data_IF_455204609035
#
_entry.id   IF_455204609035
#
_cell.length_a   1.000
_cell.length_b   1.000
_cell.length_c   1.000
_cell.angle_alpha   90.00
_cell.angle_beta   90.00
_cell.angle_gamma   90.00
#
_symmetry.space_group_name_H-M   'P 1'
#
loop_
_entity.id
_entity.type
_entity.pdbx_description
1 polymer ?
#
# COMPACT_ATOMS: atom_id res chain seq x y z
N UNK A 1 25.07 -66.93 -9.70
CA UNK A 1 24.86 -66.38 -8.83
C UNK A 1 23.70 -64.96 -9.44
N UNK A 2 22.04 -65.47 -9.52
CA UNK A 2 21.07 -64.84 -9.46
C UNK A 2 21.27 -63.21 -9.67
N UNK A 3 20.39 -62.76 -10.36
CA UNK A 3 19.33 -62.91 -10.73
C UNK A 3 17.88 -61.58 -9.99
N UNK A 4 17.71 -60.16 -10.98
CA UNK A 4 16.23 -59.92 -11.33
C UNK A 4 15.46 -59.18 -9.70
N UNK A 5 14.79 -57.74 -10.95
CA UNK A 5 13.98 -57.10 -10.07
C UNK A 5 13.88 -55.93 -9.20
N UNK A 6 13.17 -55.07 -9.75
CA UNK A 6 12.90 -53.79 -9.10
C UNK A 6 11.48 -53.79 -8.02
N UNK A 7 11.28 -52.61 -7.23
CA UNK A 7 10.10 -52.22 -6.47
C UNK A 7 9.62 -50.61 -6.92
N UNK A 8 8.38 -50.55 -7.22
CA UNK A 8 7.79 -49.74 -7.24
C UNK A 8 6.97 -49.40 -5.71
N UNK A 9 7.00 -48.55 -5.23
CA UNK A 9 5.78 -47.92 -4.11
C UNK A 9 5.52 -46.96 -3.76
N UNK A 10 4.44 -46.10 -4.52
CA UNK A 10 3.45 -46.24 -3.76
C UNK A 10 3.55 -45.44 -2.84
N UNK A 11 2.30 -44.11 -2.90
CA UNK A 11 1.70 -42.98 -1.94
C UNK A 11 1.58 -43.35 -0.94
N UNK A 12 2.07 -42.28 0.17
CA UNK A 12 1.32 -41.95 1.28
C UNK A 12 0.42 -40.68 1.36
N UNK A 13 -1.02 -41.15 2.13
CA UNK A 13 -1.31 -39.65 1.39
C UNK A 13 -1.42 -38.65 2.46
N UNK A 14 -1.82 -37.43 2.52
CA UNK A 14 -1.66 -36.36 3.45
C UNK A 14 -3.05 -36.52 4.28
N UNK A 15 -2.97 -35.92 5.44
CA UNK A 15 -3.57 -35.70 6.63
C UNK A 15 -4.83 -34.59 6.39
N UNK A 16 -5.59 -34.55 6.31
CA UNK A 16 -7.23 -33.39 6.00
C UNK A 16 -7.13 -33.20 7.21
N UNK A 17 -6.84 -31.76 7.22
CA UNK A 17 -7.03 -30.62 8.42
C UNK A 17 -8.19 -30.05 8.42
N UNK A 18 -8.98 -30.96 9.60
CA UNK A 18 -10.27 -30.09 10.27
C UNK A 18 -10.50 -28.76 9.88
N UNK A 19 -11.57 -28.41 9.56
CA UNK A 19 -11.79 -27.11 9.51
C UNK A 19 -12.44 -26.96 10.62
N UNK A 20 -11.68 -25.86 11.61
CA UNK A 20 -12.27 -25.13 12.50
C UNK A 20 -13.07 -24.02 12.27
N UNK A 21 -14.81 -24.39 12.55
CA UNK A 21 -16.31 -23.71 12.36
C UNK A 21 -15.89 -22.01 13.29
N UNK A 22 -15.73 -21.23 12.73
CA UNK A 22 -16.01 -19.74 13.46
C UNK A 22 -17.49 -19.74 14.12
N UNK A 23 -17.91 -19.70 15.19
CA UNK A 23 -19.11 -19.13 16.18
C UNK A 23 -19.31 -17.76 15.46
N UNK A 24 -20.67 -17.24 14.72
CA UNK A 24 -21.02 -16.14 14.35
C UNK A 24 -21.96 -16.05 15.46
N UNK A 25 -21.54 -14.87 16.34
CA UNK A 25 -22.33 -14.39 17.13
C UNK A 25 -22.93 -12.70 16.17
N UNK A 26 -24.22 -12.65 16.19
CA UNK A 26 -24.89 -11.63 15.66
C UNK A 26 -25.58 -10.74 16.61
N UNK A 27 -24.90 -9.30 16.50
CA UNK A 27 -25.39 -8.11 17.13
C UNK A 27 -27.29 -7.82 16.90
N UNK A 28 -27.81 -7.45 17.62
CA UNK A 28 -29.06 -6.99 18.02
C UNK A 28 -29.59 -6.17 16.88
N UNK A 29 -30.99 -6.13 16.54
CA UNK A 29 -31.67 -5.63 15.12
C UNK A 29 -32.13 -4.24 16.07
N UNK A 30 -32.07 -3.06 15.52
CA UNK A 30 -32.82 -2.25 16.38
C UNK A 30 -33.70 -1.10 14.98
N UNK A 31 -35.15 -1.44 15.47
CA UNK A 31 -35.97 -0.53 14.85
C UNK A 31 -36.23 0.57 13.63
N UNK A 32 -37.07 0.69 13.04
CA UNK A 32 -37.65 1.71 11.90
C UNK A 32 -37.63 2.90 12.58
N UNK A 33 -37.62 4.12 11.63
CA UNK A 33 -38.24 4.93 11.81
C UNK A 33 -38.87 5.42 10.12
N UNK A 34 -40.23 5.40 10.13
CA UNK A 34 -40.59 5.77 8.62
C UNK A 34 -40.25 7.57 9.11
N UNK A 35 -40.11 7.89 7.93
CA UNK A 35 -40.66 9.35 7.51
C UNK A 35 -41.13 9.44 5.84
N UNK A 36 -42.57 9.61 5.97
CA UNK A 36 -43.36 9.79 4.27
C UNK A 36 -43.04 11.37 4.38
N UNK A 37 -42.48 12.00 2.97
CA UNK A 37 -43.28 12.98 2.63
C UNK A 37 -42.90 12.79 0.40
N UNK A 38 -44.19 12.32 -0.33
CA UNK A 38 -44.90 13.00 -0.84
C UNK A 38 -43.98 13.81 -2.43
N UNK A 39 -44.78 13.06 -3.38
CA UNK A 39 -44.37 13.52 -4.47
C UNK A 39 -44.89 14.79 -5.10
N UNK A 40 -44.74 15.51 -5.78
CA UNK A 40 -45.99 15.97 -6.69
C UNK A 40 -44.70 16.19 -7.96
N UNK A 41 -45.29 16.15 -8.96
CA UNK A 41 -44.88 15.79 -10.43
C UNK A 41 -45.33 17.22 -11.24
N UNK A 42 -44.42 17.34 -12.08
CA UNK A 42 -44.38 18.20 -12.96
C UNK A 42 -43.87 17.93 -14.35
N UNK A 43 -44.38 17.78 -15.67
CA UNK A 43 -43.96 17.52 -17.32
C UNK A 43 -43.50 18.70 -17.13
N UNK A 44 -42.66 18.66 -18.57
CA UNK A 44 -42.73 19.40 -19.77
C UNK A 44 -41.61 19.43 -19.94
N UNK A 45 -41.25 18.91 -21.37
CA UNK A 45 -40.19 19.87 -22.78
C UNK A 45 -39.06 18.97 -23.14
N UNK A 46 -39.31 18.76 -24.36
CA UNK A 46 -38.60 17.92 -25.13
C UNK A 46 -37.92 19.51 -25.72
N UNK A 47 -36.87 19.87 -25.79
CA UNK A 47 -35.56 20.28 -27.22
C UNK A 47 -34.47 19.90 -27.04
N UNK A 48 -33.93 19.12 -28.82
CA UNK A 48 -32.54 18.86 -28.49
C UNK A 48 -31.91 19.82 -29.15
N UNK A 49 -30.54 20.17 -28.46
CA UNK A 49 -29.74 20.69 -29.18
C UNK A 49 -27.79 20.29 -28.79
N UNK A 50 -27.26 19.70 -29.89
CA UNK A 50 -26.12 19.61 -29.48
C UNK A 50 -24.98 20.62 -28.47
N UNK A 51 -24.29 20.51 -27.90
CA UNK A 51 -23.32 20.98 -27.42
C UNK A 51 -21.67 20.93 -27.06
N UNK A 52 -20.96 21.14 -27.22
CA UNK A 52 -19.98 20.60 -27.12
C UNK A 52 -19.43 20.25 -25.51
N UNK A 53 -18.75 19.15 -25.49
CA UNK A 53 -18.43 18.58 -23.43
C UNK A 53 -17.43 19.55 -22.99
N UNK A 54 -18.24 19.96 -22.02
CA UNK A 54 -18.33 21.31 -21.43
C UNK A 54 -17.50 20.36 -20.14
N UNK A 55 -16.27 20.38 -20.08
CA UNK A 55 -15.27 19.60 -18.94
C UNK A 55 -15.65 20.04 -17.74
N UNK A 56 -16.59 19.73 -16.60
CA UNK A 56 -17.47 20.03 -15.20
C UNK A 56 -16.03 19.92 -14.42
N UNK A 57 -15.85 20.56 -13.77
CA UNK A 57 -14.32 20.10 -12.72
C UNK A 57 -15.14 19.39 -11.59
N UNK A 58 -14.26 17.94 -11.06
CA UNK A 58 -14.83 16.77 -10.49
C UNK A 58 -16.08 17.64 -9.71
N UNK A 59 -17.50 16.95 -8.95
CA UNK A 59 -17.36 17.38 -8.38
C UNK A 59 -17.37 17.29 -6.80
N UNK A 60 -17.29 18.36 -6.39
CA UNK A 60 -17.12 18.29 -4.51
C UNK A 60 -17.97 17.65 -3.66
N UNK A 61 -17.96 15.98 -3.98
CA UNK A 61 -18.80 15.10 -3.45
C UNK A 61 -17.41 14.25 -2.64
N UNK A 62 -17.87 12.87 -1.71
CA UNK A 62 -17.06 12.21 -1.61
C UNK A 62 -16.85 11.25 -2.52
N UNK A 63 -15.52 10.84 -2.56
CA UNK A 63 -15.63 9.71 -3.84
C UNK A 63 -16.44 8.84 -4.16
N UNK A 64 -16.79 8.52 -5.70
CA UNK A 64 -17.95 7.54 -5.84
C UNK A 64 -17.79 5.86 -5.59
N UNK A 65 -17.47 5.52 -4.14
CA UNK A 65 -16.86 4.78 -3.88
C UNK A 65 -17.41 4.56 -2.40
N UNK A 66 -17.79 3.07 -1.88
CA UNK A 66 -18.11 2.71 -0.76
C UNK A 66 -17.18 1.01 -0.38
N UNK A 67 -16.92 1.10 0.75
CA UNK A 67 -16.12 0.07 1.29
C UNK A 67 -17.05 -0.96 1.65
N UNK A 68 -17.27 -2.16 1.33
CA UNK A 68 -18.09 -3.66 2.06
C UNK A 68 -17.60 -4.36 2.38
N UNK A 69 -17.99 -6.02 2.87
CA UNK A 69 -17.46 -6.88 2.59
C UNK A 69 -18.32 -8.18 1.16
N UNK A 70 -16.87 -8.31 0.49
CA UNK A 70 -17.13 -9.68 -0.36
C UNK A 70 -17.09 -11.31 0.43
N UNK A 71 -17.61 -11.82 -0.65
CA UNK A 71 -18.26 -13.20 -0.38
C UNK A 71 -16.82 -14.18 0.55
N UNK A 72 -15.84 -13.58 -0.20
CA UNK A 72 -14.48 -14.73 -0.23
C UNK A 72 -13.13 -13.83 0.00
N UNK A 73 -12.95 -12.64 -0.40
CA UNK A 73 -12.00 -11.78 -0.36
C UNK A 73 -11.76 -11.02 0.95
N UNK A 74 -12.74 -10.93 1.96
CA UNK A 74 -12.82 -10.20 2.93
C UNK A 74 -13.17 -8.63 2.16
N UNK A 75 -12.53 -7.13 2.77
CA UNK A 75 -13.34 -6.00 2.51
C UNK A 75 -12.81 -5.56 1.10
N UNK A 76 -14.31 -4.91 0.25
CA UNK A 76 -13.84 -4.80 -0.83
C UNK A 76 -14.56 -3.19 -1.26
N UNK A 77 -13.70 -2.93 -2.00
CA UNK A 77 -14.34 -0.94 -2.86
C UNK A 77 -14.93 -1.15 -3.77
N UNK A 78 -16.41 -0.66 -3.84
CA UNK A 78 -17.44 -0.68 -5.12
C UNK A 78 -17.71 0.45 -5.18
N UNK A 79 -18.27 0.64 -6.86
CA UNK A 79 -18.48 2.11 -7.02
C UNK A 79 -20.08 2.37 -6.72
N UNK A 80 -20.36 3.34 -6.11
CA UNK A 80 -21.64 4.09 -5.96
C UNK A 80 -22.57 4.65 -7.31
N UNK A 81 -22.04 4.77 -8.09
CA UNK A 81 -22.68 4.74 -9.62
C UNK A 81 -22.03 4.74 -10.27
N UNK A 82 -22.20 4.45 -11.96
CA UNK A 82 -21.65 4.35 -12.83
C UNK A 82 -20.03 5.65 -12.81
N UNK A 83 -18.93 5.03 -13.78
CA UNK A 83 -17.73 5.63 -13.54
C UNK A 83 -17.09 5.43 -14.98
N UNK A 84 -16.90 6.82 -16.01
CA UNK A 84 -16.28 6.30 -17.69
C UNK A 84 -15.07 6.48 -17.39
N UNK A 85 -14.31 5.64 -18.31
CA UNK A 85 -12.95 5.14 -18.75
C UNK A 85 -12.28 6.52 -18.31
N UNK A 86 -10.87 6.40 -17.34
CA UNK A 86 -9.85 7.26 -18.01
C UNK A 86 -10.73 8.18 -16.57
N UNK A 87 -12.00 8.45 -15.88
CA UNK A 87 -11.72 9.26 -14.84
C UNK A 87 -10.88 8.89 -13.67
N UNK A 88 -10.67 9.85 -12.70
CA UNK A 88 -9.83 10.31 -11.60
C UNK A 88 -11.32 9.99 -11.20
N UNK A 89 -11.14 8.82 -9.36
CA UNK A 89 -11.87 7.73 -8.63
C UNK A 89 -12.13 8.72 -7.51
N UNK A 90 -10.62 8.71 -6.97
CA UNK A 90 -10.16 9.04 -5.89
C UNK A 90 -8.52 9.91 -5.59
N UNK A 91 -8.04 10.67 -5.31
CA UNK A 91 -6.34 10.51 -4.76
C UNK A 91 -6.53 10.12 -3.22
N UNK A 92 -5.62 9.74 -2.77
CA UNK A 92 -4.92 8.95 -1.50
C UNK A 92 -3.41 10.27 -1.11
N UNK A 93 -3.37 10.33 -0.06
CA UNK A 93 -2.14 10.71 0.68
C UNK A 93 -1.90 9.67 1.61
N UNK A 94 -0.24 8.77 1.19
CA UNK A 94 -0.06 8.51 2.20
C UNK A 94 0.29 8.15 4.00
N UNK A 95 -0.11 7.27 4.69
CA UNK A 95 -0.18 7.65 6.10
C UNK A 95 1.50 7.80 6.35
N UNK A 96 2.52 6.33 5.65
CA UNK A 96 3.75 6.35 6.02
C UNK A 96 4.43 6.11 4.51
N UNK A 97 5.46 7.00 4.52
CA UNK A 97 5.97 6.56 2.87
C UNK A 97 7.52 7.04 3.56
N UNK A 98 8.32 6.09 2.86
CA UNK A 98 10.11 6.54 2.78
C UNK A 98 10.33 6.12 1.29
N UNK A 99 11.41 7.00 1.31
CA UNK A 99 12.24 7.22 0.14
C UNK A 99 13.16 5.83 0.07
N UNK A 100 13.23 5.30 -1.50
CA UNK A 100 14.60 4.27 -1.34
C UNK A 100 15.63 4.72 -0.93
N UNK A 101 16.57 3.82 -0.18
CA UNK A 101 18.18 4.56 0.28
C UNK A 101 19.00 5.39 -0.57
N UNK A 102 18.95 4.66 -2.16
CA UNK A 102 20.06 5.08 -2.91
C UNK A 102 19.66 6.16 -3.15
N UNK A 103 18.27 6.84 -3.04
CA UNK A 103 17.66 8.09 -3.59
C UNK A 103 17.16 9.43 -2.62
N UNK A 104 17.91 8.79 -0.87
CA UNK A 104 17.51 9.91 -0.20
C UNK A 104 17.79 12.00 -0.82
N UNK A 105 18.91 12.25 -1.53
CA UNK A 105 19.10 12.71 -1.66
C UNK A 105 18.74 13.27 -2.76
N UNK A 106 17.63 12.53 -3.64
CA UNK A 106 17.15 13.01 -5.18
C UNK A 106 15.56 12.85 -4.80
N UNK A 107 14.88 12.45 -3.67
CA UNK A 107 13.45 12.69 -3.56
C UNK A 107 12.78 13.23 -2.25
N UNK A 108 12.04 14.02 -2.30
CA UNK A 108 11.54 14.68 -1.35
C UNK A 108 11.25 13.67 -0.19
N UNK A 109 12.01 13.37 0.93
CA UNK A 109 12.33 13.12 2.33
C UNK A 109 10.78 12.92 2.82
N UNK A 110 9.51 13.75 2.38
CA UNK A 110 8.06 13.76 3.05
C UNK A 110 7.42 13.10 1.86
N UNK A 111 7.34 13.66 0.82
CA UNK A 111 6.37 13.03 -0.13
C UNK A 111 6.67 12.30 -1.80
N UNK A 112 8.39 11.96 -1.73
CA UNK A 112 8.60 10.90 -3.04
C UNK A 112 9.01 12.04 -3.92
N UNK A 113 8.60 13.24 -4.08
CA UNK A 113 8.89 14.06 -5.41
C UNK A 113 10.20 13.84 -5.62
N UNK A 114 10.47 13.48 -6.84
CA UNK A 114 11.88 13.77 -7.74
C UNK A 114 12.33 15.10 -7.32
N UNK A 115 13.21 15.42 -7.28
CA UNK A 115 14.19 16.70 -7.21
C UNK A 115 14.20 17.45 -8.85
N UNK A 116 13.72 18.65 -8.93
CA UNK A 116 13.84 19.53 -10.49
C UNK A 116 15.25 19.68 -10.66
N UNK A 117 15.89 19.52 -11.91
CA UNK A 117 17.45 20.09 -12.08
C UNK A 117 17.22 21.86 -11.74
N UNK A 118 18.12 21.96 -11.09
CA UNK A 118 18.52 23.41 -10.77
C UNK A 118 17.47 23.68 -9.57
N UNK A 119 16.66 22.50 -8.86
CA UNK A 119 16.30 23.49 -7.69
C UNK A 119 17.11 23.40 -6.76
N UNK A 120 17.27 24.70 -5.91
CA UNK A 120 17.98 24.74 -4.42
C UNK A 120 17.31 23.95 -3.60
N UNK A 121 17.69 23.20 -2.90
CA UNK A 121 16.77 21.69 -2.06
C UNK A 121 17.00 22.56 -0.94
N UNK A 122 15.88 22.92 -0.14
CA UNK A 122 15.09 22.93 1.37
C UNK A 122 16.02 21.68 1.83
N UNK A 123 16.82 22.14 2.83
CA UNK A 123 17.47 21.05 3.74
C UNK A 123 17.33 21.11 4.95
N UNK A 124 17.03 19.88 5.64
CA UNK A 124 17.22 20.05 7.00
C UNK A 124 17.42 18.28 7.46
N UNK A 125 18.21 18.30 8.66
CA UNK A 125 18.64 17.09 9.51
C UNK A 125 19.90 17.41 10.46
N UNK A 126 19.99 16.99 11.18
CA UNK A 126 21.55 17.49 12.43
C UNK A 126 22.21 15.55 12.14
N UNK A 127 23.62 16.03 12.72
CA UNK A 127 24.97 15.43 11.91
C UNK A 127 24.52 15.11 10.37
N UNK A 128 25.58 13.82 9.82
CA UNK A 128 25.92 13.38 8.42
C UNK A 128 24.69 13.53 7.45
N UNK A 129 23.22 13.53 8.02
CA UNK A 129 22.44 13.38 6.87
C UNK A 129 21.71 14.33 6.49
N UNK A 130 21.77 14.96 5.65
CA UNK A 130 21.07 15.95 5.39
C UNK A 130 19.51 15.47 4.31
N UNK A 131 18.16 15.99 4.70
CA UNK A 131 17.79 15.61 3.59
C UNK A 131 16.83 16.38 2.73
N UNK A 132 16.12 16.27 1.56
CA UNK A 132 15.85 17.26 0.43
C UNK A 132 14.43 17.02 1.04
N UNK A 133 14.19 18.27 0.94
CA UNK A 133 12.44 18.78 1.07
C UNK A 133 12.14 19.64 -0.21
N UNK A 134 10.72 19.20 -1.06
CA UNK A 134 10.40 19.85 -2.34
C UNK A 134 9.57 20.89 -2.34
N UNK A 135 9.44 21.72 -0.75
CA UNK A 135 8.70 22.80 -0.76
C UNK A 135 8.72 23.12 1.16
N UNK A 136 8.68 24.42 1.51
CA UNK A 136 8.27 24.46 3.02
C UNK A 136 7.08 23.62 3.71
N UNK A 137 6.11 23.41 3.40
CA UNK A 137 5.15 22.48 3.67
C UNK A 137 5.57 21.28 3.79
N UNK A 138 6.26 20.56 3.10
CA UNK A 138 6.56 19.41 3.03
C UNK A 138 8.32 19.20 4.55
N UNK A 139 8.53 20.20 4.48
CA UNK A 139 9.80 20.38 5.63
C UNK A 139 8.82 20.20 6.88
N UNK A 140 7.61 21.29 7.09
CA UNK A 140 7.08 21.63 8.19
C UNK A 140 6.05 20.41 8.46
N UNK A 141 5.57 20.04 7.81
CA UNK A 141 4.76 18.35 7.51
C UNK A 141 5.49 17.11 8.30
N UNK A 142 7.07 17.42 8.20
CA UNK A 142 7.73 16.48 8.40
C UNK A 142 8.61 16.58 9.83
N UNK A 143 8.29 18.18 10.61
CA UNK A 143 9.13 18.16 11.94
C UNK A 143 9.15 16.94 12.94
N UNK A 144 7.87 16.70 13.29
CA UNK A 144 7.58 15.63 14.25
C UNK A 144 8.25 14.58 14.21
N UNK A 145 8.55 13.73 13.31
CA UNK A 145 8.79 12.56 12.93
C UNK A 145 10.78 13.12 12.37
N UNK A 146 10.48 13.94 12.06
CA UNK A 146 12.27 13.95 11.37
C UNK A 146 12.99 14.62 12.37
N UNK A 147 12.71 15.61 13.87
CA UNK A 147 12.86 15.69 14.71
C UNK A 147 13.51 14.45 15.99
N UNK A 148 12.59 13.89 15.87
CA UNK A 148 12.88 12.41 16.61
C UNK A 148 14.09 11.67 15.99
N UNK A 149 13.55 11.16 14.72
CA UNK A 149 14.85 10.66 13.58
C UNK A 149 16.38 11.07 13.87
N UNK A 150 16.35 12.36 13.74
CA UNK A 150 17.95 13.48 13.81
C UNK A 150 18.13 13.19 15.35
N UNK A 151 17.95 12.79 15.95
CA UNK A 151 18.42 12.73 17.68
C UNK A 151 18.79 11.11 17.89
N UNK A 152 18.26 10.27 17.13
CA UNK A 152 18.55 8.77 16.83
C UNK A 152 19.75 8.44 16.06
N UNK A 153 20.74 7.64 16.78
CA UNK A 153 21.90 7.10 16.03
C UNK A 153 21.21 5.68 14.90
N UNK A 154 20.91 5.57 14.08
CA UNK A 154 20.53 4.76 13.06
C UNK A 154 21.38 3.72 12.24
N UNK A 155 22.52 4.19 12.71
CA UNK A 155 23.92 3.42 11.70
C UNK A 155 23.48 1.56 11.80
N UNK A 156 23.37 1.22 13.18
CA UNK A 156 23.32 -0.18 12.74
C UNK A 156 22.30 -0.85 12.42
N UNK A 157 21.19 -0.17 12.69
CA UNK A 157 19.39 -0.22 11.58
C UNK A 157 19.43 -0.12 10.63
N UNK A 158 20.26 0.88 10.21
CA UNK A 158 20.01 1.28 8.74
C UNK A 158 21.26 -0.05 7.64
N UNK A 159 22.49 -0.35 8.28
CA UNK A 159 23.20 -1.20 7.75
C UNK A 159 22.58 -2.33 7.65
N UNK A 160 22.03 -2.97 8.88
CA UNK A 160 21.77 -4.42 8.76
C UNK A 160 20.13 -4.21 7.83
N UNK A 161 19.56 -3.42 7.68
CA UNK A 161 18.33 -3.31 6.44
C UNK A 161 19.25 -2.69 5.11
N UNK A 162 20.21 -2.30 4.93
CA UNK A 162 20.57 -2.33 3.97
C UNK A 162 21.36 -3.18 3.21
N UNK A 163 22.44 -4.27 4.19
CA UNK A 163 23.00 -5.81 3.85
C UNK A 163 21.98 -6.20 3.50
N UNK A 164 20.89 -6.52 3.85
CA UNK A 164 19.67 -7.38 3.71
C UNK A 164 18.86 -7.50 2.46
N UNK A 165 19.15 -6.23 2.27
CA UNK A 165 17.66 -5.67 1.06
C UNK A 165 16.33 -5.02 1.25
N UNK A 166 16.39 -5.49 2.72
CA UNK A 166 15.15 -5.09 3.68
C UNK A 166 14.59 -3.38 3.73
N UNK A 167 13.37 -3.60 2.90
CA UNK A 167 12.65 -2.12 2.45
C UNK A 167 12.05 -1.81 3.50
N UNK A 168 11.30 -2.70 3.82
CA UNK A 168 10.14 -2.23 4.59
C UNK A 168 10.04 -1.62 6.57
N UNK A 169 11.52 -2.07 6.86
CA UNK A 169 11.61 -2.18 8.39
C UNK A 169 11.88 -0.33 8.31
N UNK A 170 12.69 0.56 6.99
CA UNK A 170 12.58 1.59 7.45
C UNK A 170 11.27 2.63 6.84
N UNK A 171 10.04 1.84 6.89
CA UNK A 171 8.98 2.58 7.12
C UNK A 171 8.17 2.44 8.44
N UNK A 172 8.82 1.18 9.46
CA UNK A 172 8.61 1.04 10.79
C UNK A 172 9.34 2.26 11.46
N UNK A 173 10.77 2.23 11.44
CA UNK A 173 11.31 2.93 11.58
C UNK A 173 10.77 4.66 11.78
N UNK A 174 9.92 4.92 10.66
CA UNK A 174 9.25 6.31 10.51
C UNK A 174 8.40 6.67 11.51
N UNK A 175 7.56 5.64 11.31
CA UNK A 175 6.01 5.07 11.76
C UNK A 175 6.56 5.45 13.25
N UNK A 176 7.65 4.50 14.09
CA UNK A 176 7.64 4.72 15.61
C UNK A 176 8.35 5.91 15.96
N UNK A 177 8.66 6.43 14.89
CA UNK A 177 9.26 8.17 15.02
C UNK A 177 8.17 8.93 15.07
N UNK A 178 7.04 8.71 14.22
CA UNK A 178 5.67 9.39 13.81
C UNK A 178 4.38 9.33 15.34
N UNK A 179 4.90 7.94 15.91
CA UNK A 179 4.24 7.70 17.43
C UNK A 179 4.63 8.52 18.14
N UNK A 180 6.07 8.36 18.09
CA UNK A 180 6.61 9.51 19.51
C UNK A 180 6.65 10.08 19.56
N UNK A 181 6.47 11.44 18.23
CA UNK A 181 6.53 12.46 18.06
C UNK A 181 4.95 13.14 18.03
N UNK A 182 4.05 12.36 18.55
CA UNK A 182 2.74 12.54 18.57
C UNK A 182 1.96 12.86 17.12
N UNK A 183 2.67 12.12 16.28
CA UNK A 183 1.85 12.67 14.91
C UNK A 183 1.26 11.35 13.87
N UNK A 184 1.36 10.47 15.02
CA UNK A 184 0.57 9.10 14.53
C UNK A 184 0.21 8.39 15.45
N UNK A 185 -0.63 7.40 15.88
CA UNK A 185 -1.33 6.82 16.64
C UNK A 185 -0.63 5.12 16.35
N UNK A 186 -0.77 4.72 17.60
CA UNK A 186 0.01 3.55 17.43
C UNK A 186 -0.37 2.45 16.78
N UNK A 187 -1.98 2.51 16.62
CA UNK A 187 -2.60 1.57 16.25
C UNK A 187 -3.51 2.17 14.58
N UNK A 188 -2.69 3.25 13.91
CA UNK A 188 -2.83 3.88 12.84
C UNK A 188 -3.31 2.91 11.76
N UNK A 189 -2.39 1.81 11.84
CA UNK A 189 -2.19 0.60 10.56
C UNK A 189 -3.19 -0.89 10.87
N UNK A 190 -4.08 -0.30 12.04
CA UNK A 190 -4.44 -1.93 12.45
C UNK A 190 -5.88 -2.70 11.95
N UNK A 191 -6.10 -1.87 10.86
CA UNK A 191 -7.62 -1.94 10.15
C UNK A 191 -6.78 -3.16 8.68
N UNK A 192 -5.87 -2.53 8.38
CA UNK A 192 -5.01 -3.18 7.19
C UNK A 192 -4.68 -4.36 7.70
N UNK A 193 -4.76 -5.38 6.66
CA UNK A 193 -4.67 -6.87 6.29
C UNK A 193 -2.98 -7.39 7.10
N UNK A 194 -2.88 -7.86 8.01
CA UNK A 194 -1.31 -8.58 8.49
C UNK A 194 -1.03 -9.57 6.98
N UNK A 195 0.50 -9.73 7.42
CA UNK A 195 1.02 -10.94 6.53
C UNK A 195 1.27 -12.29 7.47
N UNK A 196 1.09 -12.93 7.00
CA UNK A 196 1.26 -14.45 7.92
C UNK A 196 2.77 -14.46 8.04
N UNK A 197 2.83 -14.58 9.51
CA UNK A 197 4.29 -14.35 10.19
C UNK A 197 4.72 -16.23 10.46
N UNK A 198 5.72 -16.51 9.68
CA UNK A 198 6.36 -17.71 10.57
C UNK A 198 7.77 -17.63 10.89
N UNK A 199 8.45 -18.69 11.63
CA UNK A 199 9.15 -18.91 12.66
C UNK A 199 10.66 -18.15 12.28
N UNK A 200 10.89 -18.13 11.06
CA UNK A 200 12.15 -17.91 10.19
C UNK A 200 12.17 -16.48 10.32
N UNK A 201 10.64 -15.92 9.97
CA UNK A 201 10.69 -14.63 9.55
C UNK A 201 10.50 -13.77 11.12
N UNK A 202 10.09 -15.13 12.22
CA UNK A 202 9.67 -13.94 13.62
C UNK A 202 11.56 -13.23 13.93
N UNK A 203 12.25 -14.46 13.91
CA UNK A 203 13.86 -14.24 14.15
C UNK A 203 14.18 -13.12 13.77
N UNK A 204 13.88 -13.36 12.41
CA UNK A 204 15.03 -11.20 11.30
C UNK A 204 14.22 -10.63 12.32
N UNK A 205 12.72 -10.23 12.53
CA UNK A 205 12.06 -9.38 12.81
C UNK A 205 12.63 -8.71 14.36
N UNK A 206 12.73 -10.18 15.14
CA UNK A 206 13.35 -9.89 16.35
C UNK A 206 14.59 -9.15 16.66
N UNK A 207 15.71 -9.52 15.05
CA UNK A 207 17.14 -9.11 15.39
C UNK A 207 16.90 -7.26 15.02
N UNK A 208 15.92 -7.33 13.76
CA UNK A 208 15.12 -5.64 13.77
C UNK A 208 14.59 -4.60 14.45
N UNK A 209 13.79 -5.87 15.38
CA UNK A 209 13.39 -4.59 16.91
C UNK A 209 14.53 -4.22 17.64
N UNK A 210 15.29 -5.33 18.02
CA UNK A 210 16.34 -5.15 18.88
C UNK A 210 17.02 -4.20 18.47
N UNK A 211 17.28 -4.05 17.35
CA UNK A 211 18.28 -3.04 16.66
C UNK A 211 17.52 -1.35 16.81
N UNK A 212 16.33 -1.51 16.43
CA UNK A 212 15.06 -0.34 16.23
C UNK A 212 14.89 -0.05 17.85
N UNK A 213 14.65 -0.70 18.66
CA UNK A 213 14.53 0.04 19.98
C UNK A 213 15.90 0.06 20.75
N UNK A 214 17.17 -0.47 20.78
CA UNK A 214 18.05 0.10 20.84
C UNK A 214 18.68 2.03 20.60
N UNK A 215 18.22 2.03 19.56
CA UNK A 215 18.43 3.40 18.76
C UNK A 215 17.54 4.35 19.90
N UNK A 216 16.09 3.93 20.01
CA UNK A 216 15.77 4.91 21.08
C UNK A 216 16.33 5.18 22.70
N UNK A 217 16.58 3.83 22.69
CA UNK A 217 17.17 3.81 24.59
C UNK A 217 18.70 4.41 24.46
N UNK A 218 19.21 4.41 23.07
CA UNK A 218 21.06 4.55 24.00
C UNK A 218 20.63 6.67 23.27
N UNK A 219 19.53 7.06 22.76
CA UNK A 219 19.23 8.28 22.56
C UNK A 219 18.29 9.00 24.02
N UNK A 220 18.40 8.06 25.34
CA UNK A 220 17.56 8.54 26.02
C UNK A 220 16.03 9.03 26.22
N UNK A 221 15.54 8.65 25.08
CA UNK A 221 14.18 8.90 24.85
C UNK A 221 13.26 8.65 25.88
N UNK A 222 11.83 9.00 26.61
CA UNK A 222 11.39 8.54 27.36
C UNK A 222 10.43 7.52 27.85
N UNK A 223 10.59 7.02 28.44
CA UNK A 223 10.11 4.98 28.54
C UNK A 223 8.68 5.23 28.20
N UNK A 224 7.86 6.29 28.71
CA UNK A 224 6.54 6.65 28.70
C UNK A 224 5.92 6.72 27.23
N UNK A 225 7.19 7.42 26.39
CA UNK A 225 6.67 7.41 24.95
C UNK A 225 7.29 6.56 24.22
N UNK A 226 8.05 5.02 24.71
CA UNK A 226 8.19 3.69 24.29
C UNK A 226 7.41 2.86 24.60
N UNK A 227 6.27 2.91 25.28
CA UNK A 227 5.57 2.33 25.82
C UNK A 227 5.27 1.22 24.80
N UNK A 228 4.57 1.53 23.42
CA UNK A 228 3.81 1.28 22.60
C UNK A 228 5.19 0.23 21.84
N UNK A 229 6.41 0.33 22.23
CA UNK A 229 7.58 -0.07 21.27
C UNK A 229 8.05 -1.72 21.68
N UNK A 230 7.10 -2.55 21.12
CA UNK A 230 6.92 -4.08 21.89
C UNK A 230 7.17 -4.75 20.46
N UNK A 231 7.76 -5.82 21.01
CA UNK A 231 8.09 -7.04 20.06
C UNK A 231 6.30 -7.28 19.08
N UNK A 232 5.48 -7.03 19.90
CA UNK A 232 4.30 -7.07 19.40
C UNK A 232 3.79 -5.99 18.26
N UNK A 233 4.14 -5.20 18.71
CA UNK A 233 3.73 -3.86 18.06
C UNK A 233 4.65 -3.95 16.34
N UNK A 234 6.41 -4.25 16.87
CA UNK A 234 6.91 -4.08 15.57
C UNK A 234 6.47 -5.18 14.60
N UNK A 235 6.22 -6.33 14.91
CA UNK A 235 5.86 -7.67 14.22
C UNK A 235 4.36 -7.07 13.67
N UNK A 236 3.21 -6.37 14.17
CA UNK A 236 1.87 -6.33 13.58
C UNK A 236 2.34 -5.49 12.73
N UNK A 237 2.61 -4.14 12.31
CA UNK A 237 3.40 -3.16 12.02
C UNK A 237 3.70 -3.88 10.76
N UNK A 238 5.21 -4.63 10.72
CA UNK A 238 5.75 -5.00 9.81
C UNK A 238 4.85 -6.32 8.71
N UNK A 239 4.63 -7.07 9.52
CA UNK A 239 3.38 -7.84 8.79
C UNK A 239 1.99 -7.04 7.79
N UNK A 240 1.55 -5.71 8.59
CA UNK A 240 0.64 -5.17 7.78
C UNK A 240 1.65 -4.35 6.48
N UNK A 241 2.88 -3.59 6.48
CA UNK A 241 3.43 -3.10 5.96
C UNK A 241 3.62 -4.14 4.97
N UNK A 242 4.18 -5.40 4.61
CA UNK A 242 4.34 -6.07 4.10
C UNK A 242 3.48 -6.79 3.09
N UNK A 243 2.22 -6.60 3.28
CA UNK A 243 1.06 -7.16 2.24
C UNK A 243 0.64 -5.57 1.80
N UNK A 244 0.95 -4.45 2.45
CA UNK A 244 -0.07 -3.21 1.95
C UNK A 244 0.66 -2.59 1.32
N UNK A 245 2.04 -1.98 1.09
CA UNK A 245 3.30 -1.30 0.79
C UNK A 245 2.74 -1.15 -0.28
N UNK A 246 2.62 -0.12 -1.18
CA UNK A 246 3.17 0.45 -2.55
C UNK A 246 4.36 0.45 -3.15
N UNK A 247 5.20 0.33 -4.01
CA UNK A 247 6.51 0.79 -4.61
C UNK A 247 5.66 2.14 -5.55
N UNK A 248 6.42 3.28 -4.84
CA UNK A 248 6.16 4.18 -5.36
C UNK A 248 6.78 4.69 -6.73
N UNK A 249 6.39 4.70 -8.36
CA UNK A 249 7.52 5.01 -9.04
C UNK A 249 6.45 6.28 -9.88
N UNK A 250 7.17 7.30 -9.84
CA UNK A 250 6.98 8.95 -9.81
C UNK A 250 7.44 8.87 -11.79
N UNK A 251 6.61 9.56 -13.06
CA UNK A 251 7.00 9.60 -13.88
C UNK A 251 7.72 10.70 -13.84
N UNK A 252 9.09 10.83 -14.38
CA UNK A 252 9.75 12.07 -14.36
C UNK A 252 9.35 13.36 -15.27
N UNK A 253 9.54 14.12 -14.98
CA UNK A 253 8.63 15.21 -15.87
C UNK A 253 9.59 15.63 -17.22
N UNK A 254 11.01 15.09 -17.45
CA UNK A 254 11.59 15.14 -18.44
C UNK A 254 11.82 13.58 -19.85
N UNK A 255 11.97 13.82 -20.77
CA UNK A 255 12.64 13.40 -21.68
C UNK A 255 13.39 12.14 -21.45
N UNK A 256 14.37 12.39 -20.49
CA UNK A 256 15.36 11.97 -20.19
C UNK A 256 15.26 10.70 -19.16
N UNK A 257 14.42 11.85 -18.34
CA UNK A 257 13.32 10.79 -17.10
C UNK A 257 12.92 9.13 -17.76
N UNK A 258 11.77 10.19 -18.78
CA UNK A 258 11.51 8.72 -19.76
C UNK A 258 12.45 7.77 -20.60
N UNK A 259 13.59 8.04 -21.19
CA UNK A 259 15.10 7.27 -21.56
C UNK A 259 15.30 6.43 -20.48
N UNK A 260 15.07 7.15 -19.27
CA UNK A 260 15.88 6.62 -17.80
C UNK A 260 15.21 5.52 -17.28
N UNK A 261 13.59 5.68 -17.11
CA UNK A 261 12.77 5.15 -16.68
C UNK A 261 12.27 3.74 -17.76
N UNK A 262 12.78 3.72 -18.96
CA UNK A 262 12.82 2.46 -19.87
C UNK A 262 13.85 1.86 -19.88
N UNK A 263 15.25 2.25 -19.92
CA UNK A 263 16.47 1.42 -19.19
C UNK A 263 16.29 0.94 -18.24
N UNK A 264 15.35 1.20 -16.73
CA UNK A 264 15.43 1.28 -16.02
C UNK A 264 14.07 -0.14 -15.34
N UNK A 265 13.40 -0.38 -16.74
CA UNK A 265 12.94 -1.28 -17.23
C UNK A 265 13.59 -2.51 -16.98
N UNK A 266 15.10 -2.60 -16.96
CA UNK A 266 15.58 -3.18 -17.02
C UNK A 266 16.45 -3.66 -16.03
N UNK A 267 16.34 -2.95 -14.96
CA UNK A 267 17.04 -3.05 -13.58
C UNK A 267 16.34 -2.29 -12.23
N UNK A 268 15.91 -3.18 -11.92
CA UNK A 268 15.13 -3.03 -10.32
C UNK A 268 14.64 -2.17 -9.43
N UNK A 269 15.07 -0.30 -10.25
CA UNK A 269 15.31 0.20 -9.02
C UNK A 269 14.43 1.73 -9.75
N UNK A 270 13.64 2.02 -10.44
CA UNK A 270 12.59 3.02 -10.91
C UNK A 270 12.16 3.77 -9.49
N UNK A 271 11.66 3.17 -9.19
CA UNK A 271 10.78 3.47 -7.74
C UNK A 271 11.38 4.66 -6.45
N UNK A 272 10.50 5.29 -5.81
CA UNK A 272 10.97 6.67 -5.96
C UNK A 272 10.96 6.02 -4.07
N UNK A 273 10.80 5.17 -3.94
CA UNK A 273 9.97 4.35 -2.46
C UNK A 273 9.37 3.76 -2.37
N UNK A 274 8.52 3.19 -1.18
CA UNK A 274 7.33 2.99 -1.10
C UNK A 274 6.54 3.55 0.36
N UNK A 275 5.29 3.28 0.41
CA UNK A 275 4.25 4.01 1.19
C UNK A 275 3.22 2.81 1.46
N UNK A 276 2.78 3.12 2.83
CA UNK A 276 1.32 2.88 2.76
C UNK A 276 0.10 3.83 2.67
N UNK A 277 -1.06 3.13 2.53
CA UNK A 277 -2.28 4.10 2.05
C UNK A 277 -3.59 3.49 2.64
N UNK A 278 -4.26 4.46 3.21
CA UNK A 278 -5.57 3.42 3.98
C UNK A 278 -6.31 2.85 2.75
N UNK A 279 -6.96 3.50 2.35
CA UNK A 279 -7.92 3.68 1.04
C UNK A 279 -7.44 2.30 -0.44
N UNK A 280 -6.18 2.89 -0.49
CA UNK A 280 -5.84 2.13 -1.76
C UNK A 280 -5.59 0.30 -1.30
N UNK A 281 -5.19 0.06 0.12
CA UNK A 281 -4.86 -0.91 0.63
C UNK A 281 -6.28 -1.67 1.28
N UNK A 282 -7.56 -1.63 0.71
CA UNK A 282 -8.76 -2.08 0.34
C UNK A 282 -9.11 -2.62 -1.32
N UNK A 283 -8.48 -2.41 -1.98
CA UNK A 283 -9.05 -2.43 -3.38
C UNK A 283 -8.20 -4.18 -3.95
N UNK A 284 -9.21 -4.77 -4.03
CA UNK A 284 -8.59 -6.35 -4.36
C UNK A 284 -7.90 -5.91 -5.45
N UNK A 285 -7.31 -7.53 -5.95
CA UNK A 285 -6.87 -7.99 -7.02
C UNK A 285 -7.68 -8.32 -8.09
N UNK A 286 -6.86 -7.75 -9.20
CA UNK A 286 -7.67 -8.94 -10.61
C UNK A 286 -6.68 -8.51 -11.47
N UNK A 287 -6.09 -9.87 -12.40
CA UNK A 287 -5.05 -9.70 -13.37
C UNK A 287 -5.89 -9.07 -14.38
N UNK A 288 -7.32 -8.78 -14.86
CA UNK A 288 -7.52 -7.96 -15.75
C UNK A 288 -8.52 -6.78 -15.19
N UNK A 289 -8.04 -6.17 -14.08
CA UNK A 289 -8.15 -4.90 -13.50
C UNK A 289 -9.30 -3.61 -14.24
N UNK A 290 -10.24 -3.38 -13.55
CA UNK A 290 -10.77 -2.13 -13.71
C UNK A 290 -10.75 -1.12 -13.55
N UNK A 291 -9.45 -0.68 -12.46
CA UNK A 291 -9.00 0.13 -12.16
C UNK A 291 -7.64 0.23 -11.93
N UNK A 292 -6.41 1.26 -11.99
CA UNK A 292 -5.36 1.68 -11.67
C UNK A 292 -4.81 2.89 -10.78
N UNK A 293 -3.91 2.53 -9.83
CA UNK A 293 -3.06 3.88 -9.24
C UNK A 293 -1.92 4.35 -10.31
N UNK A 294 -1.38 6.01 -10.20
CA UNK A 294 -0.48 6.30 -10.86
C UNK A 294 -0.32 7.16 -9.52
N UNK A 295 1.06 7.65 -9.77
CA UNK A 295 1.75 8.85 -8.94
C UNK A 295 2.44 9.51 -10.01
N UNK A 296 1.47 10.70 -9.86
CA UNK A 296 2.77 11.48 -11.40
C UNK A 296 3.78 12.21 -11.06
N UNK A 297 3.46 13.26 -9.63
CA UNK A 297 4.32 14.03 -9.10
C UNK A 297 5.34 13.52 -7.97
N UNK A 298 4.55 12.72 -7.38
CA UNK A 298 5.09 12.37 -5.88
C UNK A 298 4.04 11.18 -5.10
N UNK A 299 4.22 10.83 -3.87
CA UNK A 299 3.04 9.64 -3.26
C UNK A 299 1.91 10.11 -3.14
N UNK A 300 1.47 11.13 -3.59
CA UNK A 300 0.08 10.87 -3.97
C UNK A 300 -0.64 10.10 -4.81
N UNK A 301 -1.75 9.03 -4.29
CA UNK A 301 -1.76 8.11 -5.08
C UNK A 301 -3.00 8.64 -5.79
N UNK A 302 -2.83 8.20 -6.94
CA UNK A 302 -4.44 8.94 -7.62
C UNK A 302 -5.17 7.65 -8.79
N UNK A 303 -6.16 7.19 -8.04
CA UNK A 303 -6.78 5.66 -8.48
C UNK A 303 -7.66 6.60 -9.88
N UNK A 304 -7.91 5.70 -11.11
CA UNK A 304 -8.35 5.76 -11.99
C UNK A 304 -9.24 4.66 -13.11
N UNK A 305 -10.00 4.89 -13.22
CA UNK A 305 -10.78 3.64 -14.19
C UNK A 305 -10.08 3.56 -15.08
N UNK A 306 -10.17 2.20 -15.68
CA UNK A 306 -9.52 1.79 -16.71
C UNK A 306 -10.28 1.28 -18.03
N UNK A 307 -11.80 1.23 -18.02
CA UNK A 307 -12.94 1.22 -18.26
C UNK A 307 -13.82 1.57 -17.81
N UNK A 308 -15.17 2.29 -18.08
CA UNK A 308 -16.70 1.98 -17.54
C UNK A 308 -16.26 0.86 -16.86
N UNK A 309 -17.46 1.44 -15.52
CA UNK A 309 -17.48 0.69 -14.14
C UNK A 309 -19.06 0.96 -13.98
N UNK A 310 -19.22 -0.06 -13.73
CA UNK A 310 -20.91 0.55 -13.28
C UNK A 310 -21.27 0.25 -12.06
N UNK A 311 -22.14 0.88 -11.89
CA UNK A 311 -22.73 0.69 -10.19
C UNK A 311 -22.88 -0.58 -9.46
N UNK A 312 -22.26 -0.52 -8.16
CA UNK A 312 -22.22 -1.68 -7.48
C UNK A 312 -21.07 -3.03 -7.65
N UNK A 313 -20.31 -2.38 -9.02
CA UNK A 313 -19.29 -3.29 -9.63
C UNK A 313 -18.01 -2.64 -8.23
N UNK A 314 -17.35 -3.99 -8.15
CA UNK A 314 -16.13 -4.38 -7.35
C UNK A 314 -14.55 -3.09 -8.00
N UNK A 315 -14.07 -2.02 -7.54
CA UNK A 315 -13.15 -1.69 -7.99
C UNK A 315 -11.67 -2.72 -7.93
N UNK A 316 -11.52 -3.00 -8.35
CA UNK A 316 -9.82 -4.43 -8.18
C UNK A 316 -8.84 -3.35 -8.90
N UNK A 317 -7.32 -3.39 -8.41
CA UNK A 317 -6.16 -3.20 -9.33
C UNK A 317 -5.06 -4.77 -8.82
N UNK A 318 -4.66 -4.44 -10.31
CA UNK A 318 -3.40 -5.22 -10.25
C UNK A 318 -2.34 -5.41 -9.35
N UNK A 319 -1.60 -6.12 -8.67
CA UNK A 319 -0.82 -6.40 -7.36
C UNK A 319 0.46 -6.38 -8.18
N UNK A 320 0.38 -7.29 -9.39
CA UNK A 320 1.51 -7.90 -9.78
C UNK A 320 2.08 -6.91 -10.86
N UNK A 321 2.86 -8.13 -11.93
CA UNK A 321 2.93 -8.17 -13.63
C UNK A 321 2.06 -8.79 -14.27
N UNK A 322 0.66 -8.26 -14.63
CA UNK A 322 -0.03 -9.02 -14.98
C UNK A 322 0.24 -9.72 -16.91
N UNK A 323 1.76 -9.32 -17.10
CA UNK A 323 2.30 -9.84 -18.49
C UNK A 323 2.39 -11.36 -18.36
N UNK A 324 2.82 -11.81 -17.37
CA UNK A 324 3.51 -13.04 -17.07
C UNK A 324 2.74 -14.18 -16.62
N UNK A 325 3.02 -15.19 -16.89
CA UNK A 325 2.51 -16.61 -17.54
C UNK A 325 1.29 -16.69 -15.75
N UNK A 326 0.21 -17.64 -16.10
CA UNK A 326 -0.52 -17.78 -15.30
C UNK A 326 0.19 -18.46 -14.03
N UNK A 327 0.83 -18.96 -14.19
CA UNK A 327 1.50 -20.35 -13.13
C UNK A 327 2.06 -19.49 -12.17
N UNK A 328 3.30 -18.63 -12.77
CA UNK A 328 3.95 -17.30 -12.23
C UNK A 328 2.99 -16.16 -11.27
N UNK A 329 2.29 -15.77 -11.97
CA UNK A 329 1.05 -15.40 -11.46
C UNK A 329 0.66 -15.76 -9.87
N UNK A 330 -0.22 -16.82 -10.36
CA UNK A 330 -0.72 -17.50 -9.11
C UNK A 330 0.53 -17.74 -7.98
N UNK A 331 1.76 -18.42 -8.09
CA UNK A 331 2.72 -18.10 -7.54
C UNK A 331 2.70 -17.27 -6.70
N UNK A 332 3.22 -15.33 -7.59
CA UNK A 332 3.40 -14.88 -6.63
C UNK A 332 2.06 -14.30 -5.66
N UNK A 333 0.87 -14.47 -6.40
CA UNK A 333 0.04 -14.29 -5.17
C UNK A 333 -0.34 -14.97 -4.47
N UNK A 334 -0.01 -16.01 -4.08
CA UNK A 334 0.15 -17.57 -2.81
C UNK A 334 1.31 -16.91 -2.26
N UNK A 335 2.74 -16.60 -2.75
CA UNK A 335 3.37 -17.05 -1.33
C UNK A 335 3.87 -15.16 -1.22
N UNK A 336 3.25 -14.41 -2.04
CA UNK A 336 3.52 -12.94 -1.18
C UNK A 336 2.01 -12.02 -0.89
N UNK A 337 0.57 -12.74 -1.24
CA UNK A 337 -0.26 -12.33 -0.66
C UNK A 337 -1.15 -13.04 0.24
N UNK A 338 -1.19 -14.92 -0.10
CA UNK A 338 -1.40 -15.29 0.41
C UNK A 338 -3.03 -15.92 -0.19
N UNK A 339 -3.68 -15.65 -1.42
CA UNK A 339 -4.65 -16.15 -1.89
C UNK A 339 -4.31 -16.83 -3.65
N UNK A 340 -5.04 -17.39 -3.57
CA UNK A 340 -5.23 -17.72 -5.58
C UNK A 340 -6.17 -17.11 -5.90
N UNK A 341 -5.80 -16.46 -7.14
CA UNK A 341 -6.78 -15.71 -7.88
C UNK A 341 -7.78 -16.47 -8.83
N UNK A 342 -8.93 -16.26 -8.96
CA UNK A 342 -9.66 -17.03 -9.42
C UNK A 342 -10.63 -15.61 -10.88
N UNK A 343 -10.00 -14.84 -10.75
CA UNK A 343 -10.17 -13.96 -12.36
C UNK A 343 -10.61 -14.70 -13.34
N UNK A 344 -11.43 -13.79 -14.50
CA UNK A 344 -11.65 -14.61 -15.84
C UNK A 344 -9.82 -15.27 -16.65
N UNK A 345 -9.17 -14.42 -16.46
CA UNK A 345 -8.20 -14.35 -17.03
C UNK A 345 -7.30 -15.92 -16.30
N UNK A 346 -7.14 -15.44 -15.04
CA UNK A 346 -6.69 -17.28 -14.32
C UNK A 346 -7.36 -18.64 -14.49
N UNK A 347 -9.10 -18.47 -14.40
CA UNK A 347 -10.03 -19.32 -15.03
C UNK A 347 -9.65 -19.83 -16.10
N UNK A 348 -9.33 -19.19 -17.55
CA UNK A 348 -9.62 -19.05 -18.96
C UNK A 348 -7.63 -20.22 -18.53
N UNK A 349 -6.96 -19.99 -18.75
CA UNK A 349 -5.61 -20.53 -17.97
C UNK A 349 -4.65 -19.38 -18.96
N UNK A 350 -5.36 -18.40 -19.23
CA UNK A 350 -4.29 -17.07 -19.93
C UNK A 350 -3.51 -16.46 -18.84
#
# INVERSE_FOLDING_TARGET
MSSVAGSVLRRSARPTLHRAAALSRSPPSSSSLLSTSTSVSGQSGHVASGGAEVYTPAASGPPPIRVSMTESSGRGVFATRPIGAGDLIHTASPMVAHPSASLLHKVCYKCLRRRGSGEIPALSGSNDNVYYFCSEKCRERSKGFLEVESRLNWSAYENHCKERGLKYPFLVKRLACMVVSGTASEDCLDILQPDSIYPEMMREMEEEFELLKLAFVKATIEDALMAFLTKHWYFGVLARIRINAFRVETVGGSYEDLLTSASSSVAADSAVGNAIYMLPSFYNHDCDPNAHIIWIDNAAAKLKALRNIEADEELRICYIDASMDREARQSLLSTGFGFECNCCRCMSGD
#
